data_IF_074241825577
#
_entry.id   IF_074241825577
#
_cell.length_a   1.000
_cell.length_b   1.000
_cell.length_c   1.000
_cell.angle_alpha   90.00
_cell.angle_beta   90.00
_cell.angle_gamma   90.00
#
_symmetry.space_group_name_H-M   'P 1'
#
loop_
_entity.id
_entity.type
_entity.pdbx_description
1 polymer ?
#
# COMPACT_ATOMS: atom_id res chain seq x y z
N UNK A 1 10.00 -11.86 -21.82
CA UNK A 1 8.60 -11.79 -21.00
C UNK A 1 8.67 -13.13 -20.61
N UNK A 2 9.52 -14.51 -20.74
CA UNK A 2 9.07 -15.87 -20.14
C UNK A 2 8.75 -16.35 -18.79
N UNK A 3 8.35 -14.89 -18.01
CA UNK A 3 8.89 -15.63 -16.70
C UNK A 3 8.01 -14.27 -15.54
N UNK A 4 7.17 -13.18 -16.15
CA UNK A 4 6.56 -12.09 -16.03
C UNK A 4 5.30 -12.43 -15.74
N UNK A 5 4.08 -11.88 -14.18
CA UNK A 5 3.35 -12.61 -14.30
C UNK A 5 2.28 -11.06 -13.04
N UNK A 6 0.96 -11.25 -13.33
CA UNK A 6 0.76 -10.55 -12.76
C UNK A 6 -0.30 -11.11 -11.15
N UNK A 7 -0.73 -10.16 -10.57
CA UNK A 7 -1.71 -10.22 -9.39
C UNK A 7 -3.13 -10.45 -9.70
N UNK A 8 -3.96 -11.42 -9.88
CA UNK A 8 -5.13 -11.09 -10.43
C UNK A 8 -6.16 -11.68 -8.51
N UNK A 9 -5.20 -11.13 -7.83
CA UNK A 9 -6.13 -11.05 -6.30
C UNK A 9 -6.26 -10.32 -5.54
N UNK A 10 -7.29 -10.14 -5.13
CA UNK A 10 -7.44 -8.70 -3.93
C UNK A 10 -5.65 -8.59 -3.40
N UNK A 11 -5.22 -9.32 -2.41
CA UNK A 11 -4.36 -9.56 -2.10
C UNK A 11 -3.36 -10.94 -2.10
N UNK A 12 -2.34 -10.94 -2.17
CA UNK A 12 -1.01 -11.89 -2.73
C UNK A 12 0.03 -11.48 -1.72
N UNK A 13 0.33 -11.85 -0.16
CA UNK A 13 1.03 -12.39 0.86
C UNK A 13 2.64 -12.67 0.37
N UNK A 14 3.85 -11.78 0.23
CA UNK A 14 4.83 -12.31 0.12
C UNK A 14 5.60 -12.22 1.73
N UNK A 15 6.14 -13.76 1.31
CA UNK A 15 6.78 -14.10 2.70
C UNK A 15 8.02 -14.43 2.74
N UNK A 16 9.27 -14.02 3.91
CA UNK A 16 9.91 -13.89 4.02
C UNK A 16 10.93 -15.67 3.95
N UNK A 17 9.92 -16.59 3.95
CA UNK A 17 11.18 -18.03 3.92
C UNK A 17 9.39 -18.74 3.30
N UNK A 18 9.60 -19.64 2.21
CA UNK A 18 8.97 -20.23 1.74
C UNK A 18 7.95 -21.19 2.58
N UNK A 19 7.60 -21.11 3.81
CA UNK A 19 6.82 -22.12 4.59
C UNK A 19 5.69 -20.76 5.24
N UNK A 20 4.09 -21.22 5.74
CA UNK A 20 2.64 -20.71 6.42
C UNK A 20 3.45 -19.57 7.43
N UNK A 21 4.14 -20.28 8.38
CA UNK A 21 4.66 -19.16 9.53
C UNK A 21 5.77 -18.35 9.77
N UNK A 22 6.34 -18.50 8.55
CA UNK A 22 6.92 -17.11 8.29
C UNK A 22 6.20 -15.66 8.21
N UNK A 23 6.82 -14.94 8.90
CA UNK A 23 6.17 -13.50 8.42
C UNK A 23 6.14 -12.92 7.79
N UNK A 24 4.85 -12.32 7.27
CA UNK A 24 4.51 -11.48 6.04
C UNK A 24 5.67 -10.52 5.81
N UNK A 25 6.87 -10.50 4.84
CA UNK A 25 7.59 -9.16 4.89
C UNK A 25 6.61 -8.29 3.91
N UNK A 26 5.67 -8.51 3.16
CA UNK A 26 4.96 -7.37 1.72
C UNK A 26 4.04 -7.87 1.68
N UNK A 27 2.87 -7.15 0.95
CA UNK A 27 2.15 -7.77 0.16
C UNK A 27 2.00 -7.25 -1.31
N UNK A 28 1.25 -8.21 -2.37
CA UNK A 28 0.63 -7.52 -4.02
C UNK A 28 -0.68 -7.10 -3.51
N UNK A 29 -0.75 -6.37 -4.04
CA UNK A 29 -1.83 -5.83 -4.22
C UNK A 29 -3.02 -6.18 -5.65
N UNK A 30 -4.57 -5.98 -6.02
CA UNK A 30 -4.26 -6.48 -7.30
C UNK A 30 -3.94 -5.85 -8.49
N UNK A 31 -3.39 -6.38 -9.74
CA UNK A 31 -2.67 -5.59 -10.88
C UNK A 31 -1.29 -5.34 -10.08
N UNK A 32 -0.77 -6.09 -9.26
CA UNK A 32 0.88 -5.79 -9.11
C UNK A 32 1.49 -7.01 -10.04
N UNK A 33 2.43 -6.35 -10.94
CA UNK A 33 3.24 -7.32 -11.75
C UNK A 33 4.40 -7.75 -11.06
N UNK A 34 4.75 -9.08 -10.94
CA UNK A 34 6.37 -9.49 -10.63
C UNK A 34 6.66 -10.40 -11.65
N UNK A 35 8.49 -10.54 -11.17
CA UNK A 35 8.95 -11.73 -12.03
C UNK A 35 9.34 -13.24 -11.18
N UNK A 36 8.88 -14.29 -11.72
CA UNK A 36 9.21 -15.94 -10.81
C UNK A 36 10.99 -15.55 -11.26
N UNK A 37 11.72 -15.84 -9.57
CA UNK A 37 13.23 -16.24 -9.52
C UNK A 37 13.55 -17.55 -9.29
N UNK A 38 12.77 -17.91 -8.70
CA UNK A 38 12.85 -19.75 -8.21
C UNK A 38 11.56 -20.24 -8.33
N UNK A 39 11.54 -21.24 -8.23
CA UNK A 39 10.20 -22.64 -8.31
C UNK A 39 10.75 -23.28 -7.38
N UNK A 40 9.74 -23.80 -6.48
CA UNK A 40 10.04 -25.12 -5.65
C UNK A 40 8.54 -25.24 -5.33
N UNK A 41 8.64 -26.61 -4.96
CA UNK A 41 7.36 -27.39 -4.53
C UNK A 41 6.29 -26.38 -3.89
N UNK A 42 5.24 -25.87 -4.36
CA UNK A 42 3.91 -25.37 -3.68
C UNK A 42 4.59 -23.86 -3.55
N UNK A 43 5.34 -23.10 -3.88
CA UNK A 43 6.26 -21.68 -3.29
C UNK A 43 7.01 -21.44 -5.05
N UNK A 44 7.13 -20.31 -4.72
CA UNK A 44 7.87 -19.18 -6.12
C UNK A 44 8.16 -17.98 -5.39
N UNK A 45 9.42 -17.99 -5.41
CA UNK A 45 10.92 -16.82 -4.93
C UNK A 45 10.29 -15.95 -6.10
N UNK A 46 9.94 -14.86 -5.72
CA UNK A 46 9.31 -13.83 -6.68
C UNK A 46 10.27 -12.25 -6.39
N UNK A 47 10.28 -11.72 -7.96
CA UNK A 47 10.79 -9.73 -7.34
C UNK A 47 9.10 -9.17 -8.17
N UNK A 48 9.09 -8.41 -6.90
CA UNK A 48 7.98 -7.23 -7.58
C UNK A 48 8.75 -6.61 -8.55
N UNK A 49 7.63 -6.07 -9.63
CA UNK A 49 8.27 -5.30 -10.34
C UNK A 49 8.49 -3.37 -10.12
N UNK A 50 7.53 -3.14 -9.23
CA UNK A 50 7.08 -2.07 -8.88
C UNK A 50 8.53 -1.55 -7.87
N UNK A 51 8.86 -2.47 -6.82
CA UNK A 51 9.68 -2.06 -6.13
C UNK A 51 11.06 -2.62 -5.93
N UNK A 52 11.15 -3.72 -6.78
CA UNK A 52 12.16 -4.72 -6.70
C UNK A 52 12.18 -5.80 -5.79
N UNK A 53 11.16 -5.80 -4.89
CA UNK A 53 11.40 -6.35 -3.15
C UNK A 53 11.19 -7.81 -3.49
N UNK A 54 11.60 -9.13 -3.40
CA UNK A 54 12.00 -10.56 -3.07
C UNK A 54 11.26 -11.45 -2.33
N UNK A 55 10.41 -12.21 -2.39
CA UNK A 55 10.01 -13.08 -1.55
C UNK A 55 9.78 -14.40 -1.84
N UNK A 56 8.58 -14.70 -1.04
CA UNK A 56 7.97 -16.17 -1.20
C UNK A 56 6.40 -15.88 -1.18
N UNK A 57 6.03 -16.64 -2.46
CA UNK A 57 4.37 -16.35 -2.66
C UNK A 57 4.23 -18.52 -2.92
N UNK A 58 2.70 -18.76 -2.61
CA UNK A 58 1.89 -19.65 -2.43
C UNK A 58 2.47 -20.08 -4.51
N UNK A 59 2.81 -21.47 -4.64
CA UNK A 59 2.49 -21.72 -6.02
C UNK A 59 0.97 -21.27 -6.42
N UNK A 60 0.66 -20.98 -7.45
CA UNK A 60 -1.07 -21.02 -7.94
C UNK A 60 -0.61 -20.76 -9.46
N UNK A 61 -1.57 -20.64 -10.61
CA UNK A 61 -2.01 -20.05 -11.83
C UNK A 61 -2.16 -18.57 -11.86
N UNK A 62 -1.44 -17.92 -12.08
CA UNK A 62 -1.04 -16.27 -12.46
C UNK A 62 -1.38 -15.73 -14.02
N UNK A 63 -1.89 -14.78 -14.04
CA UNK A 63 -2.07 -14.80 -15.40
C UNK A 63 -0.71 -13.89 -16.14
N UNK A 64 -0.74 -13.62 -17.82
CA UNK A 64 0.23 -12.78 -18.02
C UNK A 64 0.17 -11.31 -17.30
N UNK A 65 1.27 -10.59 -17.10
CA UNK A 65 0.97 -8.94 -16.52
C UNK A 65 -0.06 -7.82 -16.90
N UNK A 66 -0.22 -7.40 -16.26
CA UNK A 66 -1.70 -6.73 -15.93
C UNK A 66 -1.44 -5.40 -16.62
N UNK A 67 -1.71 -5.05 -17.74
CA UNK A 67 -1.70 -3.97 -18.41
C UNK A 67 -2.96 -3.02 -17.83
N UNK A 68 -3.21 -2.53 -16.58
CA UNK A 68 -3.66 -1.75 -15.91
C UNK A 68 -4.08 -0.29 -16.74
N UNK A 69 -5.16 0.40 -16.92
CA UNK A 69 -5.79 1.44 -17.66
C UNK A 69 -6.28 2.39 -16.37
N UNK A 70 -6.95 1.26 -15.15
CA UNK A 70 -7.29 2.54 -13.91
C UNK A 70 -6.59 1.89 -12.71
N UNK A 71 -7.14 2.60 -12.29
CA UNK A 71 -6.34 2.54 -10.72
C UNK A 71 -8.07 2.67 -9.53
N UNK A 72 -7.76 2.29 -8.31
CA UNK A 72 -8.92 2.55 -7.01
C UNK A 72 -8.36 3.47 -6.21
N UNK A 73 -9.12 4.48 -5.81
CA UNK A 73 -8.28 5.98 -5.36
C UNK A 73 -9.63 5.85 -3.83
N UNK A 74 -10.60 4.97 -3.84
CA UNK A 74 -11.23 4.85 -2.46
C UNK A 74 -10.44 3.38 -1.23
N UNK A 75 -10.69 3.50 -0.04
CA UNK A 75 -10.15 2.64 0.92
C UNK A 75 -10.79 1.85 0.30
N UNK A 76 -11.93 1.11 -0.54
CA UNK A 76 -12.60 -0.28 -0.50
C UNK A 76 -13.48 -0.13 -1.03
N UNK A 77 -13.17 -0.83 -2.65
CA UNK A 77 -13.95 -0.60 -3.82
C UNK A 77 -14.46 -2.45 -3.71
N UNK A 78 -16.16 -2.19 -3.55
CA UNK A 78 -17.03 -3.14 -4.05
C UNK A 78 -17.28 -4.07 -5.18
N UNK A 79 -16.99 -4.90 -5.25
CA UNK A 79 -17.32 -5.90 -6.49
C UNK A 79 -18.72 -6.59 -6.95
N UNK A 80 -18.84 -6.16 -8.32
CA UNK A 80 -20.56 -7.04 -8.63
C UNK A 80 -19.70 -7.67 -9.84
N UNK A 81 -21.03 -8.81 -9.93
CA UNK A 81 -20.88 -9.96 -10.68
C UNK A 81 -21.41 -9.30 -12.42
N UNK A 82 -22.94 -8.12 -11.83
CA UNK A 82 -23.42 -7.55 -13.14
C UNK A 82 -23.27 -6.16 -12.95
N UNK A 83 -23.59 -5.13 -13.76
CA UNK A 83 -23.39 -4.31 -13.79
C UNK A 83 -24.87 -3.61 -12.95
N UNK A 84 -24.89 -3.46 -11.50
CA UNK A 84 -25.73 -3.21 -11.16
C UNK A 84 -26.09 -3.27 -9.35
N UNK A 85 -26.51 -2.12 -8.35
CA UNK A 85 -25.72 -1.95 -7.14
C UNK A 85 -26.74 -3.14 -6.26
N UNK A 86 -27.85 -4.29 -6.65
CA UNK A 86 -28.10 -4.94 -6.28
C UNK A 86 -27.26 -6.22 -6.33
N UNK A 87 -26.34 -6.48 -7.33
CA UNK A 87 -25.13 -7.46 -7.34
C UNK A 87 -23.87 -7.75 -6.80
N UNK A 88 -24.10 -6.50 -5.84
CA UNK A 88 -22.42 -6.77 -5.17
C UNK A 88 -21.94 -8.06 -4.48
N UNK A 89 -21.09 -8.42 -4.55
CA UNK A 89 -20.11 -9.21 -3.80
C UNK A 89 -19.47 -9.23 -2.72
N UNK A 90 -19.06 -9.99 -1.65
CA UNK A 90 -18.18 -10.08 -0.39
C UNK A 90 -16.81 -9.66 -1.16
N UNK A 91 -16.26 -9.79 -2.34
CA UNK A 91 -14.94 -9.26 -2.83
C UNK A 91 -14.69 -7.73 -3.12
N UNK A 92 -13.46 -7.48 -2.84
CA UNK A 92 -13.34 -5.84 -2.66
C UNK A 92 -12.10 -5.82 -3.26
N UNK A 93 -11.42 -4.45 -3.46
CA UNK A 93 -10.06 -4.01 -3.99
C UNK A 93 -10.01 -2.75 -3.28
N UNK A 94 -8.57 -3.03 -2.43
CA UNK A 94 -8.21 -2.17 -2.03
C UNK A 94 -7.60 -0.43 -2.70
N UNK A 95 -7.45 0.08 -1.95
CA UNK A 95 -6.52 1.62 -2.22
C UNK A 95 -5.28 1.24 -2.88
N UNK A 96 -5.39 1.46 -4.33
CA UNK A 96 -4.06 1.82 -5.34
C UNK A 96 -3.82 0.07 -6.60
N UNK A 97 -5.19 -0.63 -5.83
CA UNK A 97 -5.02 -1.45 -6.86
C UNK A 97 -5.38 -1.57 -8.22
N UNK A 98 -4.34 -1.85 -9.28
CA UNK A 98 -4.71 -1.45 -10.79
C UNK A 98 -5.33 -2.41 -11.45
N UNK A 99 -5.91 -1.89 -12.52
CA UNK A 99 -7.00 -2.98 -13.16
C UNK A 99 -7.44 -2.61 -14.56
N UNK A 100 -7.35 -3.16 -15.27
CA UNK A 100 -8.05 -3.28 -16.87
C UNK A 100 -9.05 -3.16 -16.63
N UNK A 101 -9.85 -1.90 -17.21
CA UNK A 101 -11.38 -1.55 -17.53
C UNK A 101 -11.54 -2.27 -18.94
N UNK A 102 -12.42 -3.00 -19.40
CA UNK A 102 -12.52 -3.47 -20.74
C UNK A 102 -13.43 -3.21 -21.80
N UNK A 103 -14.84 -2.92 -20.76
CA UNK A 103 -15.73 -2.54 -21.24
C UNK A 103 -16.86 -1.74 -20.26
N UNK A 104 -17.07 -0.50 -20.50
CA UNK A 104 -18.33 -0.11 -19.27
C UNK A 104 -19.91 0.20 -19.85
N UNK A 105 -20.54 0.03 -18.65
CA UNK A 105 -22.00 -0.19 -18.83
C UNK A 105 -22.51 0.51 -17.65
N UNK A 106 -23.23 1.51 -17.99
CA UNK A 106 -23.93 3.18 -16.84
C UNK A 106 -22.68 3.60 -16.03
N UNK A 107 -22.69 3.08 -14.65
CA UNK A 107 -21.72 3.64 -13.58
C UNK A 107 -21.00 2.58 -13.42
N UNK A 108 -20.60 1.39 -13.91
CA UNK A 108 -19.71 0.40 -14.00
C UNK A 108 -18.68 0.02 -14.97
N UNK A 109 -17.60 -0.85 -14.77
CA UNK A 109 -16.68 -0.62 -15.60
C UNK A 109 -16.45 -2.19 -15.06
N UNK A 110 -16.35 -3.17 -16.69
CA UNK A 110 -15.75 -4.34 -16.75
C UNK A 110 -14.47 -4.52 -16.43
N UNK A 111 -13.91 -5.68 -15.62
CA UNK A 111 -12.75 -6.43 -15.77
C UNK A 111 -13.00 -7.77 -14.64
N UNK A 112 -12.02 -8.52 -15.97
CA UNK A 112 -12.10 -9.78 -16.14
C UNK A 112 -13.57 -10.37 -15.91
N UNK A 113 -13.84 -10.95 -14.54
CA UNK A 113 -15.53 -11.51 -14.40
C UNK A 113 -16.29 -10.85 -13.62
N UNK A 114 -15.47 -9.21 -13.27
CA UNK A 114 -16.55 -8.44 -12.14
C UNK A 114 -16.41 -7.01 -12.92
N UNK A 115 -17.23 -6.51 -11.87
CA UNK A 115 -17.50 -5.16 -12.30
C UNK A 115 -17.32 -4.17 -11.18
N UNK A 116 -16.86 -2.98 -11.22
CA UNK A 116 -16.38 -2.10 -10.08
C UNK A 116 -16.90 -0.59 -10.56
N UNK A 117 -17.37 0.13 -9.69
CA UNK A 117 -18.22 1.75 -9.93
C UNK A 117 -17.17 2.48 -10.23
N UNK A 118 -17.44 2.99 -11.61
CA UNK A 118 -16.61 4.10 -12.29
C UNK A 118 -16.33 4.89 -10.84
N UNK A 119 -17.25 5.63 -10.45
CA UNK A 119 -16.51 6.27 -8.91
C UNK A 119 -15.89 5.84 -8.40
N UNK A 120 -15.06 4.84 -8.09
CA UNK A 120 -14.36 4.07 -7.27
C UNK A 120 -13.00 4.13 -7.96
N UNK A 121 -12.64 4.54 -8.94
CA UNK A 121 -11.82 4.05 -9.49
C UNK A 121 -11.03 5.42 -10.23
N UNK A 122 -9.94 5.75 -10.71
CA UNK A 122 -9.67 6.83 -11.90
C UNK A 122 -8.37 6.40 -12.47
N UNK A 123 -8.52 7.10 -13.69
CA UNK A 123 -7.12 6.81 -15.02
C UNK A 123 -5.91 5.99 -14.24
N UNK A 124 -5.18 5.33 -14.50
CA UNK A 124 -3.84 5.08 -13.72
C UNK A 124 -2.61 6.49 -13.87
N UNK A 125 -3.06 7.28 -15.12
CA UNK A 125 -2.30 8.43 -15.04
C UNK A 125 -2.75 9.57 -14.09
N UNK A 126 -3.63 9.55 -13.28
CA UNK A 126 -4.32 10.35 -12.17
C UNK A 126 -3.03 10.95 -11.61
N UNK A 127 -3.27 11.70 -11.23
CA UNK A 127 -2.02 12.22 -9.84
C UNK A 127 -2.57 12.93 -9.21
N UNK A 128 -2.43 13.25 -7.84
CA UNK A 128 -3.20 14.53 -7.10
C UNK A 128 -1.80 15.43 -6.85
N UNK A 129 -2.26 16.64 -7.06
CA UNK A 129 -1.41 17.57 -6.46
C UNK A 129 -0.29 17.31 -4.75
N UNK A 130 -1.51 17.12 -4.10
CA UNK A 130 -1.24 16.92 -2.65
C UNK A 130 -0.66 15.01 -2.42
N UNK A 131 0.43 14.67 -2.67
CA UNK A 131 0.56 12.83 -2.60
C UNK A 131 -0.08 12.36 -1.67
N UNK A 132 -0.52 13.15 -0.69
CA UNK A 132 -1.09 12.11 0.41
C UNK A 132 -2.37 12.76 1.24
N UNK A 133 -3.24 13.40 0.07
CA UNK A 133 -4.26 13.69 -0.29
C UNK A 133 -5.25 12.13 0.11
N UNK A 134 -6.16 12.39 1.20
CA UNK A 134 -7.15 11.60 1.32
C UNK A 134 -6.84 10.36 2.62
N UNK A 135 -5.12 10.83 2.28
CA UNK A 135 -4.72 9.46 4.13
C UNK A 135 -5.48 9.27 4.91
N UNK A 136 -6.27 9.90 5.60
CA UNK A 136 -7.37 9.83 6.89
C UNK A 136 -8.33 8.68 6.78
N UNK A 137 -8.78 7.99 5.04
CA UNK A 137 -9.35 7.00 4.59
C UNK A 137 -8.83 5.98 5.71
N UNK A 138 -7.22 6.10 5.92
CA UNK A 138 -7.09 4.78 6.02
C UNK A 138 -6.77 4.98 8.04
N UNK A 139 -7.46 6.37 8.50
CA UNK A 139 -7.37 6.72 10.40
C UNK A 139 -8.34 4.65 10.34
N UNK A 140 -7.60 4.36 11.73
CA UNK A 140 -8.69 3.00 12.53
C UNK A 140 -8.38 1.80 11.75
N UNK A 141 -7.93 1.74 10.27
CA UNK A 141 -7.51 0.69 9.99
C UNK A 141 -6.60 -0.16 10.75
N UNK A 142 -6.55 -1.53 11.21
CA UNK A 142 -5.78 -2.40 11.70
C UNK A 142 -4.17 -2.20 11.40
N UNK A 143 -3.22 -2.14 12.18
CA UNK A 143 -1.89 -2.21 12.02
C UNK A 143 -1.48 -4.03 11.46
N UNK A 144 -1.14 -4.03 10.74
CA UNK A 144 -0.63 -5.30 10.06
C UNK A 144 0.85 -5.41 9.60
N UNK A 145 1.87 -6.09 10.30
CA UNK A 145 3.00 -6.16 9.20
C UNK A 145 3.41 -6.81 8.71
N UNK A 146 3.89 -5.80 7.22
CA UNK A 146 3.60 -6.66 5.84
C UNK A 146 2.72 -5.91 5.04
N UNK A 147 1.79 -5.43 5.61
CA UNK A 147 0.09 -4.92 5.14
C UNK A 147 0.06 -3.95 4.43
N UNK A 148 -0.54 -3.63 3.26
CA UNK A 148 -0.91 -2.57 2.71
C UNK A 148 -2.33 -2.76 1.86
N UNK A 149 -3.49 -2.93 2.52
CA UNK A 149 -4.81 -3.29 1.98
C UNK A 149 -5.79 -2.37 3.25
N UNK A 150 -6.82 -2.47 2.98
CA UNK A 150 -7.90 -2.14 4.46
C UNK A 150 -8.49 -2.77 5.11
N UNK A 151 -7.45 -4.07 4.79
CA UNK A 151 -7.64 -5.00 6.14
C UNK A 151 -6.68 -5.14 6.88
N UNK A 152 -5.48 -4.42 7.18
CA UNK A 152 -4.22 -3.95 7.69
C UNK A 152 -3.22 -3.26 6.60
N UNK A 153 -2.55 -2.50 7.57
CA UNK A 153 -1.47 -1.85 6.80
C UNK A 153 -0.47 -1.49 7.73
N UNK A 154 1.03 -1.54 7.77
CA UNK A 154 2.20 -0.76 8.56
C UNK A 154 2.37 -0.12 7.93
N UNK A 155 3.59 0.96 8.79
CA UNK A 155 3.57 2.11 9.05
C UNK A 155 4.90 2.41 7.52
N UNK A 156 5.55 2.01 7.32
CA UNK A 156 6.29 2.42 5.45
C UNK A 156 5.25 2.01 4.64
N UNK A 157 3.89 0.71 4.68
CA UNK A 157 3.42 0.71 3.23
C UNK A 157 2.44 1.99 3.47
N UNK A 158 2.12 2.63 4.41
CA UNK A 158 0.89 3.41 4.53
C UNK A 158 1.78 5.04 3.28
N UNK A 159 2.65 4.96 3.75
CA UNK A 159 3.35 6.30 3.08
C UNK A 159 4.02 5.57 1.61
N UNK A 160 4.19 4.08 1.44
CA UNK A 160 4.64 3.53 -0.06
C UNK A 160 3.06 3.75 -0.91
N UNK A 161 2.15 3.70 -0.15
CA UNK A 161 0.63 3.33 -0.88
C UNK A 161 0.20 4.46 -1.93
N UNK A 162 0.34 5.50 -1.33
CA UNK A 162 0.01 7.03 -1.46
C UNK A 162 1.44 7.47 -2.16
N UNK A 163 2.50 7.04 -2.46
CA UNK A 163 3.44 7.75 -3.51
C UNK A 163 3.15 7.03 -4.87
N UNK A 164 2.78 5.55 -4.70
CA UNK A 164 2.73 4.84 -5.72
C UNK A 164 1.22 4.94 -6.46
N UNK A 165 0.05 5.47 -5.66
CA UNK A 165 -0.65 5.92 -5.98
C UNK A 165 0.11 6.94 -7.21
N UNK A 166 0.30 7.97 -7.07
CA UNK A 166 0.73 8.98 -7.79
C UNK A 166 2.00 8.51 -8.33
N UNK A 167 1.94 7.64 -8.80
CA UNK A 167 3.03 7.20 -9.89
C UNK A 167 4.53 7.74 -9.17
N UNK A 168 4.91 7.88 -8.53
CA UNK A 168 6.41 7.99 -7.53
C UNK A 168 6.79 6.37 -7.35
N UNK A 169 7.77 6.30 -7.73
CA UNK A 169 8.28 5.15 -6.81
C UNK A 169 8.94 5.29 -5.29
N UNK A 170 8.59 4.34 -4.56
CA UNK A 170 9.22 4.84 -2.88
C UNK A 170 9.53 3.31 -2.20
N UNK A 171 10.25 3.55 -1.79
CA UNK A 171 10.72 1.51 -1.42
C UNK A 171 9.70 1.58 0.07
N UNK A 172 9.95 -0.03 -0.07
CA UNK A 172 8.86 -0.48 1.26
C UNK A 172 9.15 -0.23 2.25
N UNK A 173 10.54 -0.48 2.98
CA UNK A 173 10.62 -0.36 4.18
C UNK A 173 11.84 0.92 4.76
N UNK A 174 11.12 1.45 6.02
CA UNK A 174 10.79 2.44 6.53
C UNK A 174 12.80 3.17 5.98
N UNK A 175 13.60 2.65 6.73
CA UNK A 175 15.08 2.55 6.53
C UNK A 175 15.09 3.19 5.12
N UNK A 176 14.95 2.53 4.40
CA UNK A 176 15.09 3.03 3.08
C UNK A 176 14.47 3.89 2.21
N UNK A 177 13.49 4.19 2.80
CA UNK A 177 12.38 5.48 2.97
C UNK A 177 13.03 6.47 3.27
N UNK A 178 13.81 6.54 4.41
CA UNK A 178 14.78 7.39 4.76
C UNK A 178 15.53 7.90 4.31
N UNK A 179 17.14 6.58 3.83
CA UNK A 179 17.94 6.48 2.91
C UNK A 179 17.65 7.29 1.31
N UNK A 180 16.57 7.27 0.89
CA UNK A 180 15.59 7.89 -0.30
C UNK A 180 15.29 9.26 -0.37
N UNK A 181 15.15 9.65 0.88
CA UNK A 181 14.40 11.12 0.58
C UNK A 181 16.22 11.73 1.60
N UNK A 182 16.57 12.73 0.75
CA UNK A 182 17.57 13.48 0.91
C UNK A 182 16.97 14.88 1.48
N UNK A 183 15.92 15.53 1.23
CA UNK A 183 15.75 17.11 1.85
C UNK A 183 15.76 16.50 3.55
N UNK A 184 16.43 17.00 4.33
CA UNK A 184 16.23 16.92 5.68
C UNK A 184 15.55 18.16 5.86
N UNK A 185 14.60 18.40 7.13
CA UNK A 185 14.09 19.23 7.43
C UNK A 185 13.96 19.01 9.30
N UNK A 186 14.43 20.59 10.08
CA UNK A 186 14.22 20.51 11.42
C UNK A 186 12.75 20.66 12.17
N UNK A 187 12.69 20.09 13.10
CA UNK A 187 11.46 19.98 13.55
C UNK A 187 10.36 21.20 13.68
N UNK A 188 11.55 22.39 14.05
CA UNK A 188 10.63 23.70 13.84
C UNK A 188 9.89 23.99 12.41
N UNK A 189 9.96 23.22 11.56
CA UNK A 189 9.99 23.63 10.21
C UNK A 189 8.80 22.75 9.71
N UNK A 190 8.62 21.99 10.70
CA UNK A 190 7.16 20.19 10.24
C UNK A 190 6.55 21.21 8.99
N UNK A 191 6.24 20.86 8.81
CA UNK A 191 4.88 21.11 7.79
C UNK A 191 4.12 19.44 7.18
N UNK A 192 2.60 20.14 6.50
CA UNK A 192 1.95 18.89 5.95
C UNK A 192 3.11 18.11 4.77
N UNK A 193 2.28 16.75 4.78
CA UNK A 193 3.18 15.63 4.13
C UNK A 193 4.78 15.64 4.27
N UNK A 194 5.17 16.26 5.34
CA UNK A 194 6.78 15.77 5.51
C UNK A 194 6.39 14.52 6.39
N UNK A 195 7.67 13.63 6.34
CA UNK A 195 7.52 12.46 6.97
C UNK A 195 8.37 12.34 8.12
N UNK A 196 8.33 11.37 8.99
CA UNK A 196 9.09 11.85 10.83
C UNK A 196 9.48 10.13 10.69
N UNK A 197 10.55 9.82 10.72
CA UNK A 197 11.84 8.56 11.08
C UNK A 197 12.09 8.55 11.91
N UNK A 198 12.27 7.05 12.22
CA UNK A 198 12.46 6.89 14.00
C UNK A 198 13.70 5.15 13.49
N UNK A 199 14.17 4.84 14.21
CA UNK A 199 14.87 3.13 13.91
C UNK A 199 13.54 2.31 13.92
N UNK A 200 13.14 1.93 12.28
CA UNK A 200 11.99 0.94 12.14
C UNK A 200 10.49 1.45 12.02
N UNK A 201 10.36 2.49 12.41
CA UNK A 201 8.96 3.60 12.10
C UNK A 201 9.28 4.76 11.35
N UNK A 202 8.18 5.04 11.04
CA UNK A 202 7.45 6.39 9.94
C UNK A 202 6.43 7.03 10.11
N UNK A 203 6.05 7.86 10.25
CA UNK A 203 5.07 8.88 9.94
C UNK A 203 4.79 9.94 9.16
N UNK A 204 3.65 10.51 9.04
CA UNK A 204 3.03 11.40 7.81
C UNK A 204 3.03 12.11 8.74
N UNK A 205 3.24 14.03 8.72
CA UNK A 205 2.54 15.26 9.32
C UNK A 205 1.50 15.43 8.53
N UNK A 206 0.18 16.13 9.14
CA UNK A 206 -0.64 16.20 8.40
C UNK A 206 -0.59 17.60 8.82
N UNK A 207 0.12 18.25 9.79
CA UNK A 207 -0.02 19.41 9.91
C UNK A 207 1.55 19.80 10.88
N UNK A 208 1.73 20.86 11.17
CA UNK A 208 2.89 21.06 12.24
C UNK A 208 2.62 20.00 13.39
N UNK A 209 1.25 19.91 13.98
CA UNK A 209 0.73 19.70 15.20
C UNK A 209 0.21 18.50 14.96
N UNK A 210 -0.32 17.90 14.11
CA UNK A 210 -0.73 16.51 13.46
C UNK A 210 -0.14 15.56 12.91
N UNK A 211 0.26 14.02 13.45
CA UNK A 211 0.47 13.10 12.66
C UNK A 211 -0.69 11.89 12.32
N UNK A 212 -0.23 10.95 11.11
CA UNK A 212 -0.94 10.16 11.02
C UNK A 212 0.43 9.06 10.85
N UNK A 213 0.24 7.64 11.65
CA UNK A 213 0.69 6.59 11.14
C UNK A 213 0.02 5.32 11.76
N UNK A 214 0.61 4.17 11.25
CA UNK A 214 0.09 2.80 11.48
C UNK A 214 0.88 2.54 12.53
N UNK A 215 0.32 2.26 13.74
CA UNK A 215 1.30 1.69 15.26
C UNK A 215 1.10 0.77 15.61
N UNK A 216 1.87 0.13 16.15
CA UNK A 216 2.08 -1.40 15.95
C UNK A 216 1.44 -1.44 17.73
N UNK A 217 2.18 -0.65 18.67
CA UNK A 217 1.34 -0.54 20.14
C UNK A 217 0.02 -0.44 20.20
N UNK A 218 -0.72 0.05 19.42
CA UNK A 218 -2.15 0.36 19.00
C UNK A 218 -2.85 -0.40 18.05
N UNK A 219 -1.96 -0.94 17.63
CA UNK A 219 -2.80 -2.21 16.34
C UNK A 219 -3.28 -1.53 15.46
N UNK A 220 -3.50 -0.18 15.00
CA UNK A 220 -4.40 0.48 14.19
C UNK A 220 -3.31 1.63 13.56
N UNK A 221 -4.05 2.05 12.79
CA UNK A 221 -3.70 3.32 12.10
C UNK A 221 -4.19 4.42 13.05
N UNK A 222 -3.02 5.63 13.40
CA UNK A 222 -3.98 7.11 14.12
C UNK A 222 -3.33 7.69 14.06
N UNK A 223 -4.21 8.94 14.48
CA UNK A 223 -4.13 10.44 14.17
C UNK A 223 -3.61 11.00 15.46
N UNK A 224 -2.38 11.73 15.86
CA UNK A 224 -2.09 11.91 17.32
C UNK A 224 -1.61 13.03 17.07
N UNK A 225 -1.72 14.12 18.51
CA UNK A 225 -0.89 15.36 18.48
C UNK A 225 1.04 15.01 18.11
N UNK A 226 1.58 15.50 17.39
CA UNK A 226 3.12 15.01 16.92
C UNK A 226 3.91 15.21 18.54
N UNK A 227 3.82 15.71 19.44
CA UNK A 227 4.75 16.16 20.38
C UNK A 227 3.96 15.01 21.17
N UNK A 228 2.92 14.70 21.49
CA UNK A 228 2.42 13.47 21.95
C UNK A 228 2.77 12.05 21.58
N UNK A 229 2.71 12.33 20.16
CA UNK A 229 2.86 11.17 19.66
C UNK A 229 4.24 10.56 19.61
N UNK A 230 5.48 11.52 19.98
CA UNK A 230 6.75 11.37 20.10
C UNK A 230 7.24 11.30 21.33
N UNK A 231 6.81 11.81 22.28
CA UNK A 231 6.75 11.78 24.08
C UNK A 231 6.35 10.32 23.89
N UNK A 232 5.48 9.69 23.54
CA UNK A 232 4.68 8.16 23.56
C UNK A 232 5.58 7.17 23.43
N UNK A 233 6.19 7.38 21.68
CA UNK A 233 7.10 6.43 21.10
C UNK A 233 8.48 6.37 21.96
N UNK A 234 9.08 7.25 22.26
CA UNK A 234 9.99 7.89 23.07
C UNK A 234 9.69 6.77 24.73
N UNK A 235 8.85 6.61 25.01
CA UNK A 235 8.38 6.35 26.17
C UNK A 235 8.04 4.63 26.09
N UNK A 236 7.50 4.56 25.55
CA UNK A 236 6.68 3.07 25.00
C UNK A 236 8.06 2.32 24.48
N UNK A 237 8.44 2.62 23.20
CA UNK A 237 9.88 2.02 22.68
C UNK A 237 11.16 2.74 22.77
N UNK A 238 11.40 3.56 23.40
CA UNK A 238 12.81 4.12 23.69
C UNK A 238 13.08 4.29 21.95
N UNK A 239 12.48 5.02 21.35
CA UNK A 239 13.03 5.09 19.75
C UNK A 239 12.97 6.53 19.84
N UNK A 240 14.12 7.52 19.38
CA UNK A 240 14.11 9.03 18.88
C UNK A 240 14.17 8.87 17.54
N UNK A 241 13.39 10.61 16.87
CA UNK A 241 13.24 10.72 15.95
C UNK A 241 14.84 10.54 15.13
N UNK A 242 14.90 9.72 14.30
CA UNK A 242 16.46 9.91 13.40
C UNK A 242 15.90 10.72 11.99
N UNK A 243 15.35 11.00 10.99
CA UNK A 243 15.01 12.41 11.16
C UNK A 243 13.65 12.57 10.04
N UNK A 244 13.40 14.53 9.94
CA UNK A 244 12.40 14.34 9.26
C UNK A 244 12.95 14.66 8.05
N UNK A 245 11.90 13.97 6.67
CA UNK A 245 12.30 14.38 5.47
C UNK A 245 10.85 14.61 4.80
N UNK A 246 11.14 15.43 3.64
CA UNK A 246 10.18 16.36 3.13
C UNK A 246 10.59 15.51 1.40
N UNK A 247 9.28 15.17 0.97
CA UNK A 247 9.10 15.01 -1.16
C UNK A 247 9.73 15.67 -1.98
#
# INVERSE_FOLDING_TARGET
>A
MKNSFGNNSPVLNLYKKNNLKSKIDTQLLYGDNFKVIKRSPNWKKIIIKKDGYKGFIKSKKFPFPIKANFKVFVLKANLYNKPNTKNKIGKHLSFNSRLKVTEKKGKFGKFENYWIKLSDIKKVSHKNKNVFKDIEFFNNIKYLWGGKTFKGIDCSALVQVFLNYNNKFFPRDSIDQEKFLKKKIKFKNLRKNDIIFWKGHVAVALSSKKIIHAYGPMKKVVIMDTKKAINRIERTANLKITSIRRL
#
